data_IF_237338981680
#
_entry.id   IF_237338981680
#
_cell.length_a   1.000
_cell.length_b   1.000
_cell.length_c   1.000
_cell.angle_alpha   90.00
_cell.angle_beta   90.00
_cell.angle_gamma   90.00
#
_symmetry.space_group_name_H-M   'P 1'
#
loop_
_entity.id
_entity.type
_entity.pdbx_description
1 polymer ?
#
# COMPACT_ATOMS: atom_id res chain seq x y z
N UNK A 1 -4.23 9.83 -5.00
CA UNK A 1 -3.82 9.76 -3.35
C UNK A 1 -4.01 8.09 -2.98
N UNK A 2 -3.12 7.82 -1.66
CA UNK A 2 -3.84 6.66 -1.76
C UNK A 2 -5.01 6.06 -1.06
N UNK A 3 -5.15 7.07 0.05
CA UNK A 3 -6.72 6.90 0.99
C UNK A 3 -7.84 7.17 -0.07
N UNK A 4 -7.51 7.32 -1.54
CA UNK A 4 -8.88 7.06 -2.03
C UNK A 4 -9.20 5.47 -2.36
N UNK A 5 -8.16 4.76 -2.70
CA UNK A 5 -8.96 3.59 -2.90
C UNK A 5 -8.63 2.54 -1.30
N UNK A 6 -7.57 3.08 -0.39
CA UNK A 6 -7.25 2.58 0.85
C UNK A 6 -7.83 2.66 2.45
N UNK A 7 -8.98 3.99 2.25
CA UNK A 7 -9.31 4.57 2.95
C UNK A 7 -8.66 5.48 3.78
N UNK A 8 -8.79 6.33 4.77
CA UNK A 8 -7.89 7.05 5.45
C UNK A 8 -7.35 6.31 6.81
N UNK A 9 -8.27 5.48 6.60
CA UNK A 9 -8.02 4.35 8.36
C UNK A 9 -6.73 2.89 7.70
N UNK A 10 -6.89 3.11 6.95
CA UNK A 10 -5.91 1.90 5.85
C UNK A 10 -6.79 1.03 5.55
N UNK A 11 -8.10 0.88 6.14
CA UNK A 11 -8.59 -0.84 6.13
C UNK A 11 -9.08 -1.14 4.34
N UNK A 12 -8.86 0.12 3.81
CA UNK A 12 -9.32 -0.41 2.16
C UNK A 12 -11.37 -0.26 2.05
N UNK A 13 -11.89 -1.47 1.32
CA UNK A 13 -13.08 -1.58 1.61
C UNK A 13 -13.17 -3.13 1.00
N UNK A 14 -13.70 -4.00 2.06
CA UNK A 14 -14.02 -5.25 1.52
C UNK A 14 -14.77 -5.97 0.33
N UNK A 15 -13.54 -6.62 -0.15
CA UNK A 15 -13.08 -7.18 -1.77
C UNK A 15 -13.17 -6.30 -2.59
N UNK A 16 -12.71 -5.06 -2.54
CA UNK A 16 -12.82 -4.42 -3.28
C UNK A 16 -11.11 -3.88 -2.93
N UNK A 17 -10.82 -2.81 -2.04
CA UNK A 17 -9.47 -2.71 -1.97
C UNK A 17 -8.70 -3.22 -0.57
N UNK A 18 -7.55 -3.57 -0.31
CA UNK A 18 -7.15 -4.19 0.79
C UNK A 18 -6.76 -3.26 1.85
N UNK A 19 -6.65 -4.31 3.31
CA UNK A 19 -6.49 -3.66 4.09
C UNK A 19 -5.28 -3.88 4.74
N UNK A 20 -4.57 -2.64 4.72
CA UNK A 20 -3.42 -2.58 4.62
C UNK A 20 -2.59 -2.78 6.15
N UNK A 21 -3.84 -2.35 7.87
CA UNK A 21 -3.44 -2.85 8.90
C UNK A 21 -3.14 -4.33 8.86
N UNK A 22 -3.44 -5.21 8.22
CA UNK A 22 -3.23 -6.32 7.72
C UNK A 22 -2.07 -7.76 7.48
N UNK A 23 -1.71 -6.96 6.68
CA UNK A 23 -0.62 -7.87 5.37
C UNK A 23 0.31 -6.91 5.14
N UNK A 24 1.19 -7.44 4.43
CA UNK A 24 2.24 -6.98 3.67
C UNK A 24 4.04 -6.58 4.92
N UNK A 25 4.64 -6.39 3.96
CA UNK A 25 6.36 -5.63 4.59
C UNK A 25 6.41 -4.51 3.76
N UNK A 26 7.18 -3.36 5.09
CA UNK A 26 7.88 -2.31 3.81
C UNK A 26 8.25 -2.38 2.51
N UNK A 27 9.24 -3.58 2.69
CA UNK A 27 9.98 -4.21 1.34
C UNK A 27 8.40 -4.56 0.89
N UNK A 28 7.84 -5.40 0.59
CA UNK A 28 6.75 -5.56 0.01
C UNK A 28 5.89 -4.20 -0.59
N UNK A 29 5.57 -3.47 0.64
CA UNK A 29 4.93 -2.11 -0.30
C UNK A 29 5.65 -1.43 -1.14
N UNK A 30 7.21 -1.26 -0.93
CA UNK A 30 7.97 -0.66 -2.17
C UNK A 30 8.17 -1.52 -3.50
N UNK A 31 8.00 -2.57 -3.36
CA UNK A 31 8.09 -3.50 -4.50
C UNK A 31 6.53 -3.13 -5.54
N UNK A 32 5.36 -3.58 -4.73
CA UNK A 32 4.01 -2.60 -5.09
C UNK A 32 4.59 -1.56 -5.97
N UNK A 33 5.14 -0.55 -5.02
CA UNK A 33 5.17 1.15 -5.82
C UNK A 33 5.60 1.25 -7.08
N UNK A 34 6.77 0.58 -7.28
CA UNK A 34 7.69 0.06 -8.45
C UNK A 34 7.25 -0.67 -9.64
N UNK A 35 6.23 -1.65 -9.06
CA UNK A 35 6.15 -2.50 -10.34
C UNK A 35 5.04 -2.49 -10.92
N UNK A 36 3.75 -1.54 -9.46
CA UNK A 36 2.48 -2.08 -9.46
C UNK A 36 2.04 -4.02 -9.05
N UNK A 37 0.78 -3.96 -8.69
CA UNK A 37 0.27 -5.85 -8.23
C UNK A 37 -1.14 -6.00 -8.69
N UNK A 38 -0.82 -6.88 -9.62
CA UNK A 38 -1.80 -7.45 -9.89
C UNK A 38 -2.40 -8.66 -9.03
N UNK A 39 -3.70 -8.94 -8.43
CA UNK A 39 -3.93 -9.77 -7.57
C UNK A 39 -5.52 -10.65 -8.26
N UNK A 40 -5.85 -11.55 -7.39
CA UNK A 40 -7.75 -11.77 -7.59
C UNK A 40 -8.35 -10.40 -6.86
N UNK A 41 -8.10 -9.42 -6.22
CA UNK A 41 -9.37 -8.65 -6.15
C UNK A 41 -9.32 -7.13 -7.36
N UNK A 42 -8.12 -7.31 -8.27
CA UNK A 42 -7.92 -6.27 -9.21
C UNK A 42 -6.01 -6.05 -9.10
N UNK A 43 -6.27 -4.72 -9.80
CA UNK A 43 -4.54 -4.11 -10.45
C UNK A 43 -4.28 -3.10 -9.12
N UNK A 44 -3.44 -2.66 -8.68
CA UNK A 44 -2.65 -1.72 -7.89
C UNK A 44 -1.92 -1.31 -9.36
N UNK A 45 -1.94 0.09 -9.76
CA UNK A 45 -0.70 0.39 -10.50
C UNK A 45 0.48 0.52 -9.87
N UNK A 46 1.70 0.74 -10.64
CA UNK A 46 2.96 1.23 -10.10
C UNK A 46 3.04 2.94 -9.93
N UNK A 47 3.43 3.52 -9.10
CA UNK A 47 3.74 4.63 -8.48
C UNK A 47 5.22 5.46 -9.27
N UNK A 48 5.32 5.65 -10.29
CA UNK A 48 6.69 5.98 -11.26
C UNK A 48 6.87 7.55 -10.61
N UNK A 49 5.89 8.27 -10.12
CA UNK A 49 6.46 9.70 -9.61
C UNK A 49 7.15 9.65 -8.33
N UNK A 50 7.10 8.67 -7.84
CA UNK A 50 7.77 8.68 -6.00
C UNK A 50 9.27 7.99 -6.12
N UNK A 51 10.54 8.65 -6.22
CA UNK A 51 11.50 8.16 -5.92
C UNK A 51 11.41 6.82 -4.54
N UNK A 52 12.81 6.56 -5.05
CA UNK A 52 13.02 4.83 -4.17
C UNK A 52 13.28 5.77 -2.50
N UNK A 53 13.59 6.84 -1.89
CA UNK A 53 13.51 6.75 -0.80
C UNK A 53 12.11 7.82 -0.41
N UNK A 54 11.15 7.79 -0.87
CA UNK A 54 9.58 7.81 -1.20
C UNK A 54 9.25 6.71 -0.58
N UNK A 55 9.19 5.96 -1.44
CA UNK A 55 8.99 4.56 -1.41
C UNK A 55 8.67 4.09 -0.46
N UNK A 56 10.17 3.67 0.34
CA UNK A 56 10.30 3.04 1.45
C UNK A 56 10.01 4.21 2.66
N UNK A 57 9.57 5.34 2.47
CA UNK A 57 9.00 6.15 3.44
C UNK A 57 7.42 5.96 3.58
N UNK A 58 7.17 5.68 3.00
CA UNK A 58 5.53 4.95 2.39
C UNK A 58 5.51 4.02 2.82
N UNK A 59 6.18 2.63 2.24
CA UNK A 59 6.30 1.35 3.08
C UNK A 59 6.36 1.22 4.34
N UNK A 60 7.42 1.89 5.01
CA UNK A 60 7.16 2.28 6.78
C UNK A 60 6.08 2.78 6.94
N UNK A 61 5.69 3.92 6.81
CA UNK A 61 4.22 4.21 7.35
C UNK A 61 3.38 3.58 6.96
N UNK A 62 3.02 2.26 6.15
CA UNK A 62 2.26 1.25 5.87
C UNK A 62 1.86 0.55 6.89
N UNK A 63 3.29 -0.18 7.11
CA UNK A 63 3.66 -1.20 8.04
C UNK A 63 3.16 -0.51 9.55
N UNK A 64 3.68 1.16 10.06
CA UNK A 64 2.99 1.42 11.41
C UNK A 64 1.66 1.14 11.02
N UNK A 65 1.16 1.24 10.49
CA UNK A 65 -0.91 1.44 10.44
C UNK A 65 -0.62 -0.21 11.02
N UNK A 66 0.12 -1.28 10.58
CA UNK A 66 -0.55 -2.83 11.00
C UNK A 66 0.23 -2.75 12.61
N UNK A 67 1.02 -1.77 12.73
CA UNK A 67 1.14 -1.64 14.92
C UNK A 67 0.32 -1.14 15.39
N UNK A 68 -0.84 -0.59 14.84
CA UNK A 68 -1.32 0.09 15.59
C UNK A 68 -1.37 1.51 16.11
N UNK A 69 0.04 2.35 15.95
CA UNK A 69 0.10 3.69 15.60
C UNK A 69 -0.85 4.79 14.80
#
# INVERSE_FOLDING_TARGET
TCAACHGEDGKGQDGIFPDLTKYGSAAFVVDVLHSGKAGFIGTMPSFPTLNDIQKEAVGEYVISLSRGE
#
